data_IF_793865144960
#
_entry.id   IF_793865144960
#
_cell.length_a   1.000
_cell.length_b   1.000
_cell.length_c   1.000
_cell.angle_alpha   90.00
_cell.angle_beta   90.00
_cell.angle_gamma   90.00
#
_symmetry.space_group_name_H-M   'P 1'
#
loop_
_entity.id
_entity.type
_entity.pdbx_description
1 polymer ?
#
# COMPACT_ATOMS: atom_id res chain seq x y z
N UNK A 1 -13.03 -20.59 -12.18
CA UNK A 1 -12.48 -20.21 -11.93
C UNK A 1 -12.65 -19.67 -11.51
N UNK A 2 -12.82 -19.17 -11.28
CA UNK A 2 -13.04 -18.10 -10.83
C UNK A 2 -11.86 -18.01 -9.97
N UNK A 3 -11.80 -17.85 -9.70
CA UNK A 3 -10.91 -17.62 -9.09
C UNK A 3 -11.13 -16.83 -7.83
N UNK A 4 -11.15 -17.43 -7.14
CA UNK A 4 -11.40 -16.45 -6.23
C UNK A 4 -10.88 -15.78 -5.58
N UNK A 5 -10.62 -14.86 -5.62
CA UNK A 5 -10.08 -13.67 -5.17
C UNK A 5 -9.22 -14.10 -3.70
N UNK A 6 -8.26 -14.15 -2.95
CA UNK A 6 -7.48 -14.48 -1.92
C UNK A 6 -7.64 -13.46 -0.89
N UNK A 7 -8.16 -12.82 0.48
CA UNK A 7 -8.20 -11.84 0.71
C UNK A 7 -6.67 -11.64 1.03
N UNK A 8 -6.55 -10.03 0.44
CA UNK A 8 -5.09 -9.40 0.38
C UNK A 8 -5.10 -8.67 1.33
N UNK A 9 -3.99 -8.40 2.46
CA UNK A 9 -3.66 -7.23 2.89
C UNK A 9 -2.60 -6.61 2.87
N UNK A 10 -2.42 -4.87 3.01
CA UNK A 10 -0.91 -4.55 2.60
C UNK A 10 -0.50 -4.44 4.08
N UNK A 11 0.47 -4.63 4.18
CA UNK A 11 1.21 -4.52 5.65
C UNK A 11 2.47 -3.98 4.88
N UNK A 12 2.62 -2.29 5.83
CA UNK A 12 4.07 -1.43 5.64
C UNK A 12 4.09 -1.32 7.03
N UNK A 13 5.74 -1.50 6.55
CA UNK A 13 6.22 -1.69 7.48
C UNK A 13 7.57 -0.12 7.81
N UNK A 14 7.57 0.24 8.68
CA UNK A 14 7.95 1.95 8.84
C UNK A 14 9.52 1.73 9.40
N UNK A 15 10.91 2.75 9.31
CA UNK A 15 12.14 2.77 9.34
C UNK A 15 12.20 2.84 10.95
N UNK A 16 10.61 3.59 11.76
CA UNK A 16 10.71 4.22 13.43
C UNK A 16 10.13 2.80 13.84
N UNK A 17 9.88 1.55 13.02
CA UNK A 17 9.41 0.43 14.29
C UNK A 17 7.71 0.49 14.16
N UNK A 18 7.58 1.22 13.14
CA UNK A 18 5.83 1.31 13.23
C UNK A 18 5.24 0.28 11.97
N UNK A 19 3.99 0.22 12.24
CA UNK A 19 3.85 -0.83 11.34
C UNK A 19 1.95 -0.55 10.83
N UNK A 20 1.99 -0.20 9.46
CA UNK A 20 0.28 -0.22 9.37
C UNK A 20 -0.28 -1.68 8.72
N UNK A 21 -0.96 -1.79 8.53
CA UNK A 21 -1.91 -3.06 7.67
C UNK A 21 -3.30 -2.64 7.21
N UNK A 22 -3.57 -2.64 5.93
CA UNK A 22 -4.23 -2.42 5.12
C UNK A 22 -5.25 -3.31 4.66
N UNK A 23 -6.63 -3.82 5.33
CA UNK A 23 -7.35 -5.01 4.87
C UNK A 23 -8.05 -4.73 3.35
N UNK A 24 -7.92 -5.79 3.31
CA UNK A 24 -8.17 -6.29 1.18
C UNK A 24 -9.80 -4.95 1.14
N UNK A 25 -10.49 -5.24 2.25
CA UNK A 25 -11.71 -4.06 1.82
C UNK A 25 -11.79 -2.80 1.93
N UNK A 26 -10.54 -2.65 1.85
CA UNK A 26 -9.65 -0.88 2.07
C UNK A 26 -9.62 -0.47 0.72
N UNK A 27 -8.91 -1.50 -0.10
CA UNK A 27 -8.19 -0.84 -1.36
C UNK A 27 -8.78 -1.81 -2.38
N UNK A 28 -8.33 -1.53 -3.32
CA UNK A 28 -8.79 -2.16 -4.97
C UNK A 28 -7.18 -2.28 -5.32
N UNK A 29 -6.09 -1.58 -5.36
CA UNK A 29 -4.64 -1.14 -6.22
C UNK A 29 -4.07 -0.45 -5.59
N UNK A 30 -2.77 -0.64 -6.08
CA UNK A 30 -1.96 0.48 -5.34
C UNK A 30 -1.31 0.70 -6.43
N UNK A 31 0.12 2.18 -6.42
CA UNK A 31 1.03 2.26 -7.45
C UNK A 31 2.00 2.96 -6.73
N UNK A 32 2.85 3.37 -7.11
CA UNK A 32 4.26 3.78 -7.18
C UNK A 32 4.46 5.22 -8.20
N UNK A 33 4.61 6.47 -6.89
CA UNK A 33 4.49 7.48 -7.81
C UNK A 33 6.29 8.16 -7.60
N UNK A 34 6.80 8.93 -8.73
CA UNK A 34 7.94 9.42 -8.49
C UNK A 34 7.99 10.60 -8.43
N UNK A 35 8.40 11.50 -7.72
CA UNK A 35 8.34 12.95 -7.83
C UNK A 35 9.43 13.79 -7.74
N UNK A 36 9.94 14.57 -7.64
CA UNK A 36 11.44 15.66 -7.49
C UNK A 36 11.96 14.85 -6.19
N UNK A 37 10.91 15.28 -4.69
CA UNK A 37 10.99 15.10 -3.50
C UNK A 37 11.20 13.26 -3.21
N UNK A 38 10.60 12.62 -4.02
CA UNK A 38 11.20 10.53 -4.18
C UNK A 38 10.10 10.51 -4.56
N UNK A 39 9.47 8.89 -4.36
CA UNK A 39 9.16 8.19 -4.18
C UNK A 39 7.85 7.67 -3.49
N UNK A 40 6.83 7.67 -3.94
CA UNK A 40 5.83 7.63 -3.29
C UNK A 40 4.66 6.23 -3.17
N UNK A 41 4.61 5.53 -2.64
CA UNK A 41 3.92 3.98 -2.55
C UNK A 41 1.84 5.06 -2.34
N UNK A 42 1.28 4.71 -3.02
CA UNK A 42 -0.09 5.61 -3.03
C UNK A 42 -0.96 3.43 -2.88
N UNK A 43 -2.63 4.04 -1.81
CA UNK A 43 -2.81 3.28 -1.93
C UNK A 43 -4.05 3.43 -2.34
N UNK A 44 -5.02 2.96 -3.34
CA UNK A 44 -6.14 3.48 -4.03
C UNK A 44 -7.29 2.44 -3.81
N UNK A 45 -8.69 2.64 -3.69
CA UNK A 45 -9.78 2.63 -3.54
C UNK A 45 -10.96 3.21 -4.48
N UNK A 46 -11.17 2.41 -5.46
CA UNK A 46 -12.05 2.55 -6.44
C UNK A 46 -11.95 4.18 -7.50
N UNK A 47 -10.34 3.98 -7.67
CA UNK A 47 -9.81 5.23 -8.21
C UNK A 47 -9.81 6.21 -7.73
N UNK A 48 -9.56 6.35 -6.41
CA UNK A 48 -9.43 7.09 -5.65
C UNK A 48 -7.98 7.02 -4.56
N UNK A 49 -6.99 7.91 -4.08
CA UNK A 49 -5.98 7.63 -3.60
C UNK A 49 -6.27 7.97 -2.08
N UNK A 50 -6.91 6.60 -1.29
CA UNK A 50 -6.86 6.63 0.29
C UNK A 50 -5.88 6.85 1.11
N UNK A 51 -4.23 6.50 0.90
CA UNK A 51 -3.22 7.07 1.48
C UNK A 51 -2.21 6.88 0.67
N UNK A 52 -1.20 7.81 1.45
CA UNK A 52 -0.11 8.25 0.62
C UNK A 52 1.22 8.03 1.38
N UNK A 53 2.03 7.61 1.05
CA UNK A 53 3.02 7.00 1.97
C UNK A 53 4.69 7.29 1.56
N UNK A 54 5.25 7.84 1.68
CA UNK A 54 6.96 8.40 1.26
C UNK A 54 7.77 7.23 1.40
N UNK A 55 8.32 6.83 0.73
CA UNK A 55 9.03 5.33 0.55
C UNK A 55 10.26 5.58 1.17
N UNK A 56 10.77 6.85 1.44
CA UNK A 56 12.25 6.45 2.73
C UNK A 56 11.38 6.47 3.86
N UNK A 57 10.43 6.26 4.39
CA UNK A 57 9.71 6.17 5.44
C UNK A 57 9.68 4.36 5.95
N UNK A 58 9.64 3.99 4.86
CA UNK A 58 9.10 2.44 4.61
C UNK A 58 10.33 1.94 4.59
N UNK A 59 10.42 0.72 5.19
CA UNK A 59 11.53 -0.39 5.04
C UNK A 59 11.33 -1.82 4.42
N UNK A 60 9.69 -1.94 4.34
CA UNK A 60 9.12 -3.13 2.97
C UNK A 60 8.19 -2.84 4.11
N UNK A 61 7.21 -3.62 2.35
CA UNK A 61 5.70 -4.23 2.58
C UNK A 61 5.36 -5.09 1.79
N UNK A 62 4.03 -5.86 2.78
CA UNK A 62 3.76 -7.25 1.51
C UNK A 62 2.48 -6.75 1.42
N UNK A 63 2.17 -7.85 0.20
CA UNK A 63 0.86 -8.00 -0.14
C UNK A 63 0.42 -9.21 -0.33
N UNK A 64 -0.46 -9.63 1.00
CA UNK A 64 -0.95 -11.08 0.76
C UNK A 64 -1.55 -11.70 1.89
#
# INVERSE_FOLDING_TARGET
MAKKKKKQKIKIYFRDGKKDIIPQRLWTDYDFIAKDSGTYFVVIKDEQWIAVYNMKDITTFTVG
#
